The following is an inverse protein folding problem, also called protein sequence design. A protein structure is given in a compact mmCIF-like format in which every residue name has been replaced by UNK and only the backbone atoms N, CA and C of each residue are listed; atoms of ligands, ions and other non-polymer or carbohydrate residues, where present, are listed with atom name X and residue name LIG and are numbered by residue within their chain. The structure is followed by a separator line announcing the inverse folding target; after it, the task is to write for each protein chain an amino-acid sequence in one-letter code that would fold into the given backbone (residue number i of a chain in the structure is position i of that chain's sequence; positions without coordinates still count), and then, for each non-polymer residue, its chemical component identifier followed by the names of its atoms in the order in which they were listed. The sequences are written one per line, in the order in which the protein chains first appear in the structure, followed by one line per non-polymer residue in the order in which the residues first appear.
data_IF_081890406991
#
_entry.id   IF_081890406991
#
_cell.length_a   1.000
_cell.length_b   1.000
_cell.length_c   1.000
_cell.angle_alpha   90.00
_cell.angle_beta   90.00
_cell.angle_gamma   90.00
#
_symmetry.space_group_name_H-M   'P 1'
#
loop_
_entity.id
_entity.type
_entity.pdbx_description
1 polymer ?
#
# COMPACT_ATOMS: atom_id res chain seq x y z
N UNK A 1 -29.57 12.45 -14.62
CA UNK A 1 -28.71 12.73 -13.67
C UNK A 1 -28.14 12.06 -13.34
N UNK A 2 -27.79 11.98 -13.49
CA UNK A 2 -27.15 12.33 -12.39
C UNK A 2 -26.69 11.46 -12.12
N UNK A 3 -25.92 11.29 -11.86
CA UNK A 3 -25.50 11.05 -11.74
C UNK A 3 -24.53 11.00 -10.22
N UNK A 4 -25.00 10.27 -10.51
CA UNK A 4 -24.49 10.13 -8.35
C UNK A 4 -23.42 10.40 -8.83
N UNK A 5 -23.35 10.95 -8.06
CA UNK A 5 -21.93 11.61 -8.00
C UNK A 5 -21.36 10.83 -7.13
N UNK A 6 -20.72 10.28 -7.32
CA UNK A 6 -19.93 10.02 -6.98
C UNK A 6 -18.84 10.59 -6.19
N UNK A 7 -18.38 10.31 -5.27
CA UNK A 7 -18.36 11.59 -4.49
C UNK A 7 -16.77 11.78 -4.77
N UNK A 8 -16.20 12.44 -5.26
CA UNK A 8 -14.50 12.12 -5.80
C UNK A 8 -13.86 12.29 -4.76
N UNK A 9 -12.83 11.13 -4.38
CA UNK A 9 -11.82 11.63 -3.04
C UNK A 9 -10.60 12.09 -3.71
N UNK A 10 -10.26 13.22 -3.18
CA UNK A 10 -9.20 14.01 -3.43
C UNK A 10 -8.26 13.51 -3.50
N UNK A 11 -7.87 12.80 -2.18
CA UNK A 11 -7.01 12.18 -1.92
C UNK A 11 -6.12 11.16 -2.71
N UNK A 12 -7.36 10.19 -3.08
CA UNK A 12 -6.61 9.28 -3.70
C UNK A 12 -6.39 9.76 -5.12
N UNK A 13 -7.58 11.05 -5.86
CA UNK A 13 -7.11 11.21 -6.91
C UNK A 13 -5.70 12.03 -7.04
N UNK A 14 -5.46 12.80 -6.10
CA UNK A 14 -4.18 13.22 -6.23
C UNK A 14 -2.56 12.44 -5.92
N UNK A 15 -3.19 11.25 -5.24
CA UNK A 15 -2.09 10.35 -5.28
C UNK A 15 -1.76 9.78 -6.37
N UNK A 16 -2.72 9.34 -6.99
CA UNK A 16 -2.50 8.64 -8.07
C UNK A 16 -1.95 9.36 -9.27
N UNK A 17 -2.25 10.72 -9.22
CA UNK A 17 -1.26 11.27 -10.08
C UNK A 17 0.13 11.41 -9.80
N UNK A 18 0.60 11.79 -8.71
CA UNK A 18 1.63 11.85 -8.13
C UNK A 18 1.95 10.76 -8.53
N UNK A 19 1.70 9.28 -8.16
CA UNK A 19 1.97 7.85 -8.12
C UNK A 19 2.97 7.45 -9.81
N UNK A 20 1.93 8.21 -10.57
CA UNK A 20 2.22 8.47 -12.02
C UNK A 20 3.23 8.90 -12.41
N UNK A 21 3.64 10.25 -11.96
CA UNK A 21 4.55 11.19 -12.08
C UNK A 21 5.94 10.82 -11.36
N UNK A 22 5.82 9.93 -10.35
CA UNK A 22 6.89 10.04 -9.66
C UNK A 22 7.37 8.52 -10.74
N UNK A 23 6.94 7.90 -11.05
CA UNK A 23 7.33 6.82 -11.93
C UNK A 23 7.78 7.20 -12.99
N UNK A 24 7.19 8.32 -13.58
CA UNK A 24 7.66 8.74 -15.52
C UNK A 24 9.24 9.38 -14.53
N UNK A 25 9.12 10.06 -13.54
CA UNK A 25 10.58 10.55 -13.47
C UNK A 25 11.26 9.86 -12.87
N UNK A 26 11.51 8.67 -12.44
CA UNK A 26 12.13 7.76 -11.46
C UNK A 26 12.95 6.48 -12.23
N UNK A 27 11.64 6.04 -13.12
CA UNK A 27 11.96 5.43 -14.08
C UNK A 27 11.23 3.63 -13.18
N UNK A 28 10.79 4.12 -12.28
CA UNK A 28 9.82 2.74 -11.42
C UNK A 28 9.38 2.71 -11.92
N UNK A 29 8.35 1.47 -12.40
CA UNK A 29 7.14 0.84 -12.63
C UNK A 29 6.55 0.66 -11.22
N UNK A 30 6.96 0.22 -10.35
CA UNK A 30 6.40 0.34 -9.09
C UNK A 30 4.84 1.22 -8.74
N UNK A 31 5.43 2.41 -8.98
CA UNK A 31 4.38 3.30 -8.66
C UNK A 31 3.37 3.12 -9.79
N UNK A 32 4.07 3.01 -10.94
CA UNK A 32 2.82 3.14 -11.84
C UNK A 32 1.86 1.79 -11.80
N UNK A 33 2.32 1.18 -10.93
CA UNK A 33 1.91 -0.15 -10.77
C UNK A 33 0.76 -0.18 -9.71
N UNK A 34 1.05 0.64 -8.91
CA UNK A 34 0.50 1.03 -7.55
C UNK A 34 -0.60 2.19 -8.16
N UNK A 35 -0.23 3.02 -8.81
CA UNK A 35 -1.50 3.64 -9.24
C UNK A 35 -2.91 2.85 -10.40
N UNK A 36 -2.25 2.51 -11.37
CA UNK A 36 -3.08 1.55 -11.46
C UNK A 36 -4.32 0.64 -11.07
N UNK A 37 -3.72 -0.06 -9.69
CA UNK A 37 -3.96 -0.45 -8.74
C UNK A 37 -5.31 -0.23 -8.32
N UNK A 38 -4.75 1.33 -7.22
CA UNK A 38 -5.74 2.05 -7.05
C UNK A 38 -7.12 2.69 -7.83
N UNK A 39 -6.89 3.05 -9.05
CA UNK A 39 -7.24 3.30 -9.84
C UNK A 39 -8.93 2.36 -10.11
N UNK A 40 -8.94 0.96 -10.07
CA UNK A 40 -9.95 0.06 -10.25
C UNK A 40 -10.70 0.46 -9.04
N UNK A 41 -11.67 -0.44 -8.66
CA UNK A 41 -12.53 -0.25 -7.94
C UNK A 41 -12.40 -0.35 -6.87
N UNK A 42 -12.68 -0.32 -6.03
CA UNK A 42 -12.79 -0.63 -4.36
C UNK A 42 -12.57 -1.59 -4.62
N UNK A 43 -13.62 -2.82 -5.01
CA UNK A 43 -14.16 -3.65 -4.49
C UNK A 43 -12.68 -5.08 -5.08
N UNK A 44 -11.94 -4.15 -5.78
CA UNK A 44 -11.02 -5.12 -6.31
C UNK A 44 -9.64 -4.73 -5.87
N UNK A 45 -9.53 -3.73 -5.11
CA UNK A 45 -8.41 -3.84 -4.05
C UNK A 45 -7.89 -4.45 -3.23
N UNK A 46 -6.24 -4.57 -3.50
CA UNK A 46 -5.85 -5.52 -2.48
C UNK A 46 -6.60 -5.25 -1.11
N UNK A 47 -6.69 -6.40 -0.14
CA UNK A 47 -6.97 -6.93 1.15
C UNK A 47 -6.44 -8.04 1.88
N UNK A 48 -5.32 -7.35 1.78
CA UNK A 48 -4.61 -9.13 2.54
C UNK A 48 -4.52 -8.85 4.15
N UNK A 49 -4.50 -10.04 4.80
CA UNK A 49 -4.73 -9.83 6.52
C UNK A 49 -2.80 -10.17 7.15
N UNK A 50 -3.00 -10.21 7.84
CA UNK A 50 -1.32 -9.84 8.29
C UNK A 50 -0.58 -11.13 8.19
N UNK A 51 -1.57 -12.85 7.67
CA UNK A 51 -1.00 -13.94 7.82
C UNK A 51 -0.34 -13.59 6.37
N UNK A 52 -1.51 -13.44 5.30
CA UNK A 52 -1.18 -13.17 4.24
C UNK A 52 0.40 -12.90 3.85
N UNK A 53 0.15 -11.15 4.34
CA UNK A 53 1.51 -10.62 4.56
C UNK A 53 2.73 -11.36 4.93
N UNK A 54 2.57 -11.88 6.09
CA UNK A 54 4.05 -13.09 6.41
C UNK A 54 3.88 -14.02 5.88
N UNK A 55 3.47 -14.44 5.26
CA UNK A 55 3.54 -15.99 4.42
C UNK A 55 3.92 -15.52 2.63
N UNK A 56 4.14 -14.12 2.56
CA UNK A 56 4.41 -13.87 1.44
C UNK A 56 5.83 -13.25 1.19
N UNK A 57 6.27 -11.93 2.92
CA UNK A 57 7.12 -11.78 2.79
C UNK A 57 8.38 -12.23 3.88
N UNK A 58 9.92 -11.52 3.80
CA UNK A 58 10.39 -12.17 4.66
C UNK A 58 10.52 -10.78 5.75
N UNK A 59 11.48 -11.29 6.44
CA UNK A 59 11.42 -10.53 8.31
C UNK A 59 12.56 -9.31 7.34
N UNK A 60 12.02 -8.08 8.16
CA UNK A 60 12.40 -6.77 7.37
C UNK A 60 12.48 -6.20 6.27
N UNK A 61 11.60 -7.19 5.66
CA UNK A 61 11.32 -6.87 3.72
C UNK A 61 10.14 -5.49 3.81
N UNK A 62 10.49 -4.95 3.30
CA UNK A 62 9.29 -3.51 2.51
C UNK A 62 8.12 -4.16 2.01
N UNK A 63 6.71 -4.30 1.98
CA UNK A 63 5.98 -4.67 1.36
C UNK A 63 4.76 -3.62 0.95
N UNK A 64 4.52 -3.25 -0.10
CA UNK A 64 3.79 -2.61 -0.31
C UNK A 64 1.93 -3.01 -1.06
N UNK A 65 1.22 -2.38 -0.13
CA UNK A 65 -0.05 -3.11 -0.20
C UNK A 65 -0.85 -2.13 -1.34
N UNK A 66 -1.49 -1.94 -2.34
CA UNK A 66 -2.36 -0.95 -3.00
C UNK A 66 -4.13 -1.28 -2.60
N UNK A 67 -3.73 -1.29 -1.17
CA UNK A 67 -5.56 -0.70 -0.58
C UNK A 67 -5.45 -0.81 0.40
N UNK A 68 -6.13 -1.74 1.63
CA UNK A 68 -5.98 -2.17 2.81
C UNK A 68 -5.84 -3.98 3.58
N UNK A 69 -5.25 -2.82 4.37
CA UNK A 69 -4.02 -4.08 5.42
C UNK A 69 -5.20 -4.35 6.65
N UNK A 70 -5.83 -5.66 6.75
CA UNK A 70 -6.61 -6.47 7.48
C UNK A 70 -5.91 -6.88 8.59
N UNK A 71 -6.46 -7.25 9.98
CA UNK A 71 -5.88 -7.29 11.19
C UNK A 71 -5.51 -8.84 11.26
N UNK A 72 -6.74 -9.72 10.44
CA UNK A 72 -6.56 -11.11 11.43
C UNK A 72 -5.42 -11.75 11.23
N UNK A 73 -4.56 -12.87 11.51
CA UNK A 73 -4.10 -13.35 12.07
C UNK A 73 -2.13 -12.55 12.17
N UNK A 74 -1.55 -13.21 12.16
CA UNK A 74 -0.59 -12.63 12.99
C UNK A 74 0.64 -12.28 12.05
N UNK A 75 1.51 -11.68 12.08
CA UNK A 75 2.45 -11.16 11.11
C UNK A 75 3.88 -11.38 11.65
N UNK A 76 4.67 -12.41 11.48
CA UNK A 76 6.14 -12.62 11.47
C UNK A 76 7.31 -12.08 11.21
N UNK A 77 8.02 -11.64 11.76
CA UNK A 77 9.13 -10.06 11.67
C UNK A 77 8.77 -9.01 11.71
N UNK A 78 9.68 -8.18 11.45
CA UNK A 78 9.66 -6.95 11.44
C UNK A 78 9.23 -6.12 10.10
N UNK A 79 8.25 -6.36 9.62
CA UNK A 79 8.05 -5.86 8.12
C UNK A 79 8.13 -4.37 8.28
N UNK A 80 8.40 -3.68 6.85
CA UNK A 80 7.65 -2.64 7.18
C UNK A 80 6.42 -2.71 5.78
N UNK A 81 5.31 -1.93 6.02
CA UNK A 81 4.33 -2.38 5.17
C UNK A 81 4.06 -0.49 4.68
N UNK A 82 3.72 -0.78 3.69
CA UNK A 82 3.30 0.84 2.82
C UNK A 82 1.58 0.21 2.27
N UNK A 83 0.78 0.96 2.65
CA UNK A 83 -0.55 1.29 2.46
C UNK A 83 -1.60 2.07 1.97
N UNK A 84 -2.75 2.13 1.30
CA UNK A 84 -3.53 3.29 1.23
C UNK A 84 -4.22 3.03 2.90
N UNK A 85 -4.44 2.17 3.36
CA UNK A 85 -5.01 2.29 4.52
C UNK A 85 -4.61 0.76 5.34
N UNK A 86 -4.70 1.19 6.49
CA UNK A 86 -4.65 0.01 7.69
C UNK A 86 -5.99 -0.26 8.76
N UNK A 87 -6.41 -1.22 9.10
CA UNK A 87 -7.33 -1.33 9.85
C UNK A 87 -6.34 -0.99 11.10
N UNK A 88 -7.15 -0.59 12.27
CA UNK A 88 -6.55 -0.23 13.54
C UNK A 88 -6.12 -1.44 14.22
N UNK A 89 -6.47 -2.68 14.15
CA UNK A 89 -5.66 -4.09 14.57
C UNK A 89 -4.89 -4.34 14.00
N UNK A 90 -5.01 -4.37 12.60
CA UNK A 90 -3.63 -4.10 11.76
C UNK A 90 -1.92 -3.61 11.94
N UNK A 91 -2.70 -2.75 11.83
CA UNK A 91 -1.15 -1.09 12.62
C UNK A 91 -0.70 -1.65 13.72
N UNK A 92 -1.78 -1.91 14.68
CA UNK A 92 -0.94 -2.20 16.22
C UNK A 92 -0.50 -3.67 15.89
N UNK A 93 -0.92 -4.63 15.63
CA UNK A 93 0.15 -5.98 15.42
C UNK A 93 1.09 -5.54 14.55
N UNK A 94 0.99 -5.22 13.67
CA UNK A 94 2.65 -4.83 12.99
C UNK A 94 3.37 -3.91 13.67
N UNK A 95 3.25 -2.94 14.28
CA UNK A 95 3.98 -2.27 15.26
C UNK A 95 4.54 -3.19 16.64
N UNK A 96 3.50 -3.88 17.13
CA UNK A 96 4.02 -4.83 18.07
C UNK A 96 5.17 -5.51 17.95
N UNK A 97 5.24 -6.10 16.65
CA UNK A 97 5.91 -7.20 16.33
C UNK A 97 7.30 -6.48 16.15
N UNK A 98 7.78 -5.65 15.86
CA UNK A 98 8.13 -4.45 15.57
C UNK A 98 9.09 -3.74 13.98
N UNK A 99 7.67 -3.87 13.45
CA UNK A 99 7.52 -3.48 12.16
C UNK A 99 7.56 -2.13 11.79
N UNK A 100 7.01 -1.57 10.66
CA UNK A 100 6.57 -0.44 10.54
C UNK A 100 5.17 0.10 9.68
N UNK A 101 4.78 1.03 9.43
CA UNK A 101 3.41 1.38 8.84
C UNK A 101 3.64 2.59 8.01
N UNK A 102 3.44 2.59 6.94
CA UNK A 102 3.71 3.71 6.36
C UNK A 102 2.40 3.92 5.26
N UNK A 103 2.56 5.09 5.01
CA UNK A 103 1.84 5.43 4.07
C UNK A 103 2.10 5.30 2.75
N UNK A 104 1.68 5.27 1.75
CA UNK A 104 2.28 4.91 0.16
C UNK A 104 3.26 6.23 -0.07
N UNK A 105 2.54 7.47 0.18
CA UNK A 105 3.35 8.44 0.27
C UNK A 105 4.63 8.52 1.02
N UNK A 106 4.57 8.51 2.44
CA UNK A 106 6.07 8.13 2.99
C UNK A 106 6.79 7.17 2.31
N UNK A 107 5.99 6.18 1.84
CA UNK A 107 7.32 4.83 0.73
C UNK A 107 7.87 5.42 0.19
N UNK A 108 7.28 6.57 -0.84
CA UNK A 108 7.48 7.07 -1.95
C UNK A 108 8.98 7.94 -1.87
N UNK A 109 8.62 8.91 -0.73
CA UNK A 109 9.68 9.33 0.37
C UNK A 109 10.86 8.93 0.54
N UNK A 110 10.68 7.97 1.45
CA UNK A 110 11.70 7.24 1.86
C UNK A 110 12.91 6.21 1.02
N UNK A 111 12.16 5.81 -0.18
CA UNK A 111 12.17 5.44 -1.55
C UNK A 111 11.96 5.24 -2.54
N UNK A 112 12.62 6.40 -3.02
CA UNK A 112 11.86 7.01 -4.80
C UNK A 112 12.07 5.90 -5.73
N UNK A 113 13.10 4.83 -5.49
CA UNK A 113 13.19 3.91 -6.85
C UNK A 113 12.73 2.96 -6.49
N UNK A 114 11.90 2.60 -5.40
CA UNK A 114 11.25 0.96 -4.80
C UNK A 114 11.86 0.15 -5.06
N UNK A 115 13.03 -0.23 -4.77
CA UNK A 115 14.15 -0.75 -4.67
C UNK A 115 14.03 -1.34 -3.23
N UNK A 116 13.68 -3.03 -3.84
CA UNK A 116 13.34 -3.80 -2.72
C UNK A 116 12.42 -3.82 -2.46
N UNK A 117 11.58 -3.41 -2.84
CA UNK A 117 9.94 -3.09 -2.37
C UNK A 117 9.00 -4.27 -3.33
N UNK A 118 8.34 -5.07 -2.01
CA UNK A 118 7.48 -6.13 -2.83
C UNK A 118 6.08 -5.67 -3.06
N UNK A 119 5.66 -5.57 -4.20
CA UNK A 119 4.09 -5.33 -3.83
C UNK A 119 3.12 -6.75 -3.67
N UNK A 120 1.89 -6.49 -2.39
CA UNK A 120 1.40 -7.56 -2.47
C UNK A 120 -0.01 -6.92 -3.15
N UNK A 121 -0.28 -7.60 -4.50
CA UNK A 121 -1.83 -7.34 -5.01
C UNK A 121 -2.76 -8.58 -4.87
#
# INVERSE_FOLDING_TARGET
MSKPERKTNXXLVSLXGDLKDHSRSTGSAIWRXTASRLESXXKNWAEPNLSHISRHSEDKETVLVPGKVLGSGEIIGKQTVAAYSFSEVAKTKIEASGGRTLSIRELMEENPNGKGVRILV
#
